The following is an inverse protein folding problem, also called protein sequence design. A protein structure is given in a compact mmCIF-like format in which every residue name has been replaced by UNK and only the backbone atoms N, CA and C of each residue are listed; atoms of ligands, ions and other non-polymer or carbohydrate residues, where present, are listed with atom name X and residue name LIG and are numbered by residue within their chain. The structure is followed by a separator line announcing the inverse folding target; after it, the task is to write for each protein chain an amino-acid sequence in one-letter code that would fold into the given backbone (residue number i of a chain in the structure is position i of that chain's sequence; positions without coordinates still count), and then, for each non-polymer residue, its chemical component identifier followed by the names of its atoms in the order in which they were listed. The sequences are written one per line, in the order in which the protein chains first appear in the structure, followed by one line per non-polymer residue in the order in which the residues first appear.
data_IF_162197399260
#
_entry.id   IF_162197399260
#
_cell.length_a   1.000
_cell.length_b   1.000
_cell.length_c   1.000
_cell.angle_alpha   90.00
_cell.angle_beta   90.00
_cell.angle_gamma   90.00
#
_symmetry.space_group_name_H-M   'P 1'
#
loop_
_entity.id
_entity.type
_entity.pdbx_description
1 polymer ?
#
# COMPACT_ATOMS: atom_id res chain seq x y z
N UNK A 1 -24.08 -31.33 -26.43
CA UNK A 1 -24.32 -32.33 -27.44
C UNK A 1 -25.83 -32.21 -27.38
N UNK A 2 -26.71 -31.45 -27.83
CA UNK A 2 -28.28 -30.95 -28.53
C UNK A 2 -28.22 -31.40 -29.54
N UNK A 3 -29.39 -32.19 -30.45
CA UNK A 3 -29.77 -32.85 -31.30
C UNK A 3 -30.80 -31.72 -32.03
N UNK A 4 -30.24 -31.60 -32.75
CA UNK A 4 -30.94 -30.92 -33.95
C UNK A 4 -32.32 -31.72 -34.29
N UNK A 5 -33.48 -31.08 -33.77
CA UNK A 5 -34.61 -31.50 -34.63
C UNK A 5 -35.18 -30.84 -35.91
N UNK A 6 -34.25 -31.09 -37.42
CA UNK A 6 -35.07 -30.41 -38.69
C UNK A 6 -36.34 -30.97 -38.50
N UNK A 7 -37.10 -29.99 -38.35
CA UNK A 7 -38.73 -30.51 -38.99
C UNK A 7 -38.16 -30.26 -40.57
N UNK A 8 -39.31 -31.24 -41.29
CA UNK A 8 -39.43 -31.10 -42.75
C UNK A 8 -39.92 -29.98 -43.57
N UNK A 9 -38.86 -28.78 -43.99
CA UNK A 9 -39.24 -27.51 -44.51
C UNK A 9 -40.53 -28.08 -45.92
N UNK A 10 -41.49 -27.50 -45.39
CA UNK A 10 -42.06 -27.96 -46.57
C UNK A 10 -42.03 -27.07 -47.60
N UNK A 11 -41.92 -27.97 -48.97
CA UNK A 11 -41.15 -26.58 -50.14
C UNK A 11 -42.06 -25.75 -50.28
N UNK A 12 -41.59 -24.27 -49.77
CA UNK A 12 -42.25 -23.57 -49.81
C UNK A 12 -41.94 -23.47 -51.69
N UNK A 13 -43.21 -23.37 -52.12
CA UNK A 13 -43.65 -23.49 -53.63
C UNK A 13 -43.24 -22.18 -53.68
N UNK A 14 -42.01 -21.91 -54.68
CA UNK A 14 -41.74 -20.31 -55.29
C UNK A 14 -42.67 -20.25 -56.26
N UNK A 15 -44.11 -19.93 -56.22
CA UNK A 15 -44.65 -18.91 -57.32
C UNK A 15 -43.40 -17.96 -57.57
N UNK A 16 -42.95 -18.51 -58.51
CA UNK A 16 -41.72 -17.29 -59.25
C UNK A 16 -42.36 -15.75 -59.44
N UNK A 17 -41.66 -14.88 -59.00
CA UNK A 17 -42.37 -13.88 -59.46
C UNK A 17 -42.96 -13.57 -60.96
N UNK A 18 -44.40 -14.11 -60.76
CA UNK A 18 -45.44 -13.66 -61.71
C UNK A 18 -45.76 -12.71 -61.18
N UNK A 19 -46.13 -11.28 -61.94
CA UNK A 19 -46.77 -10.09 -61.90
C UNK A 19 -47.76 -10.97 -62.04
N UNK A 20 -48.93 -9.94 -61.05
CA UNK A 20 -50.33 -10.03 -61.18
C UNK A 20 -50.47 -10.18 -62.51
N UNK A 21 -50.39 -9.49 -63.58
CA UNK A 21 -50.43 -8.82 -64.50
C UNK A 21 -50.64 -10.74 -65.46
N UNK A 22 -49.73 -11.46 -65.37
CA UNK A 22 -49.17 -12.97 -65.65
C UNK A 22 -49.86 -13.67 -65.29
N UNK A 23 -50.22 -13.94 -63.85
CA UNK A 23 -51.44 -14.50 -63.49
C UNK A 23 -52.70 -14.63 -63.74
N UNK A 24 -53.10 -12.89 -63.92
CA UNK A 24 -54.24 -12.72 -64.26
C UNK A 24 -54.62 -13.14 -65.77
N UNK A 25 -53.06 -12.56 -66.67
CA UNK A 25 -53.36 -13.22 -68.00
C UNK A 25 -53.30 -14.77 -68.31
N UNK A 26 -53.08 -15.66 -67.14
CA UNK A 26 -52.70 -17.00 -67.84
C UNK A 26 -54.09 -17.60 -67.36
N UNK A 27 -55.00 -17.18 -66.26
CA UNK A 27 -56.12 -17.17 -65.37
C UNK A 27 -57.44 -16.92 -66.58
N UNK A 28 -57.40 -15.74 -67.07
CA UNK A 28 -58.00 -15.83 -68.21
C UNK A 28 -58.15 -16.83 -69.77
N UNK A 29 -56.78 -16.76 -69.79
CA UNK A 29 -56.36 -18.00 -71.00
C UNK A 29 -57.04 -19.37 -70.82
N UNK A 30 -56.94 -20.17 -69.35
CA UNK A 30 -57.46 -20.99 -68.60
C UNK A 30 -59.16 -20.71 -68.73
N UNK A 31 -59.98 -20.09 -68.28
CA UNK A 31 -61.28 -19.35 -68.37
C UNK A 31 -61.88 -19.80 -69.92
N UNK A 32 -60.94 -18.98 -70.67
CA UNK A 32 -61.32 -18.91 -72.63
C UNK A 32 -60.83 -20.35 -72.79
N UNK A 33 -60.23 -21.27 -72.65
CA UNK A 33 -59.61 -22.75 -73.22
C UNK A 33 -61.23 -23.66 -72.37
N UNK A 34 -61.55 -23.09 -71.44
CA UNK A 34 -62.51 -23.81 -70.39
C UNK A 34 -63.88 -23.63 -71.69
N UNK A 35 -64.20 -22.30 -71.54
CA UNK A 35 -65.39 -22.00 -72.33
C UNK A 35 -65.37 -22.58 -73.84
N UNK A 36 -64.06 -22.40 -74.48
CA UNK A 36 -64.47 -23.47 -75.51
C UNK A 36 -64.05 -24.41 -75.80
N UNK A 37 -63.90 -25.43 -74.60
CA UNK A 37 -63.80 -26.86 -74.24
C UNK A 37 -65.54 -27.03 -74.07
N UNK A 38 -65.85 -26.27 -73.60
CA UNK A 38 -67.29 -26.74 -73.02
C UNK A 38 -68.54 -26.65 -74.44
N UNK A 39 -67.49 -25.76 -75.13
CA UNK A 39 -68.66 -25.33 -76.39
C UNK A 39 -68.38 -26.07 -77.21
N UNK A 40 -67.06 -26.09 -77.60
CA UNK A 40 -66.99 -27.68 -78.56
C UNK A 40 -67.13 -29.11 -77.90
N UNK A 41 -68.16 -29.10 -76.52
CA UNK A 41 -68.24 -30.53 -75.83
C UNK A 41 -69.58 -30.95 -77.39
N UNK A 42 -69.52 -32.39 -77.91
CA UNK A 42 -70.04 -32.69 -78.97
C UNK A 42 -71.19 -32.97 -77.82
N UNK A 43 -72.33 -32.35 -78.27
CA UNK A 43 -73.94 -33.08 -78.00
C UNK A 43 -74.12 -34.17 -78.44
N UNK A 44 -73.85 -35.48 -77.57
CA UNK A 44 -73.58 -36.91 -78.10
C UNK A 44 -75.36 -37.55 -77.33
N UNK A 45 -76.61 -37.60 -78.29
CA UNK A 45 -77.83 -37.86 -77.89
C UNK A 45 -77.37 -39.12 -77.19
N UNK A 46 -78.23 -39.24 -75.49
CA UNK A 46 -78.14 -39.96 -74.44
C UNK A 46 -76.86 -41.60 -74.97
N UNK A 47 -75.42 -41.27 -74.31
CA UNK A 47 -74.83 -42.18 -74.04
C UNK A 47 -74.93 -42.05 -72.26
N UNK A 48 -75.15 -43.85 -71.85
CA UNK A 48 -75.26 -44.62 -70.72
C UNK A 48 -74.08 -44.04 -69.57
N UNK A 49 -73.09 -43.28 -70.00
CA UNK A 49 -71.96 -42.66 -69.34
C UNK A 49 -71.62 -41.12 -68.86
N UNK A 50 -72.14 -40.52 -69.83
CA UNK A 50 -72.50 -39.59 -69.69
C UNK A 50 -72.89 -38.51 -68.88
N UNK A 51 -72.53 -37.85 -67.49
CA UNK A 51 -73.12 -36.77 -66.96
C UNK A 51 -73.95 -36.44 -67.82
N UNK A 52 -75.09 -35.62 -67.22
CA UNK A 52 -76.12 -34.56 -67.59
C UNK A 52 -75.41 -33.42 -67.24
N UNK A 53 -75.10 -32.31 -67.60
CA UNK A 53 -74.32 -30.77 -67.33
C UNK A 53 -74.94 -30.06 -68.28
N UNK A 54 -75.73 -29.10 -67.40
CA UNK A 54 -76.19 -27.62 -67.79
C UNK A 54 -75.16 -26.59 -68.32
N UNK A 55 -74.59 -26.52 -69.88
CA UNK A 55 -73.64 -26.08 -70.35
C UNK A 55 -74.05 -24.54 -69.94
N UNK A 56 -75.54 -24.02 -69.82
CA UNK A 56 -75.58 -22.20 -69.47
C UNK A 56 -75.43 -22.08 -68.20
N UNK A 57 -75.61 -23.00 -67.30
CA UNK A 57 -75.22 -22.89 -65.65
C UNK A 57 -73.41 -22.69 -65.72
N UNK A 58 -72.86 -23.51 -66.12
CA UNK A 58 -71.46 -23.76 -66.43
C UNK A 58 -70.62 -22.16 -66.86
N UNK A 59 -71.23 -22.14 -68.32
CA UNK A 59 -70.49 -20.52 -68.84
C UNK A 59 -70.96 -19.76 -67.60
N UNK A 60 -72.41 -19.41 -66.83
CA UNK A 60 -72.56 -18.65 -66.06
C UNK A 60 -71.62 -18.40 -65.20
N UNK A 61 -71.35 -19.65 -64.35
CA UNK A 61 -70.16 -19.77 -63.32
C UNK A 61 -68.84 -19.18 -64.02
N UNK A 62 -68.36 -19.52 -65.01
CA UNK A 62 -67.51 -19.03 -65.84
C UNK A 62 -67.44 -17.87 -65.85
N UNK A 63 -67.95 -17.37 -66.09
CA UNK A 63 -68.12 -15.73 -66.41
C UNK A 63 -68.35 -14.50 -65.01
N UNK A 64 -69.12 -15.40 -64.23
CA UNK A 64 -68.91 -15.19 -62.63
C UNK A 64 -67.46 -14.98 -61.79
N UNK A 65 -66.67 -15.91 -62.70
CA UNK A 65 -65.06 -16.59 -62.40
C UNK A 65 -64.07 -15.36 -62.95
N UNK A 66 -64.54 -15.40 -64.01
CA UNK A 66 -64.19 -14.06 -64.77
C UNK A 66 -63.66 -12.63 -64.29
N UNK A 67 -64.86 -12.37 -63.63
CA UNK A 67 -64.86 -10.72 -63.12
C UNK A 67 -64.38 -10.92 -61.59
N UNK A 68 -64.97 -11.94 -60.58
CA UNK A 68 -64.34 -12.10 -59.32
C UNK A 68 -62.97 -12.34 -59.34
N UNK A 69 -61.92 -12.95 -60.16
CA UNK A 69 -60.58 -13.61 -60.19
C UNK A 69 -59.99 -12.48 -60.56
N UNK A 70 -59.64 -11.48 -61.45
CA UNK A 70 -58.95 -10.55 -60.94
C UNK A 70 -58.72 -9.42 -60.27
N UNK A 71 -59.90 -9.20 -60.21
CA UNK A 71 -60.08 -8.58 -58.65
C UNK A 71 -59.93 -8.76 -57.39
N UNK A 72 -59.85 -10.28 -57.11
CA UNK A 72 -58.98 -10.72 -55.77
C UNK A 72 -57.54 -11.04 -56.00
N UNK A 73 -57.08 -11.02 -57.10
CA UNK A 73 -55.55 -11.03 -57.44
C UNK A 73 -54.79 -9.93 -57.28
N UNK A 74 -55.74 -9.20 -57.85
CA UNK A 74 -55.15 -7.19 -57.48
C UNK A 74 -55.23 -6.98 -55.87
N UNK A 75 -56.00 -7.28 -55.47
CA UNK A 75 -56.02 -7.08 -53.93
C UNK A 75 -55.33 -7.76 -52.97
N UNK A 76 -55.41 -9.14 -53.29
CA UNK A 76 -54.33 -9.77 -52.67
C UNK A 76 -52.69 -9.21 -52.86
N UNK A 77 -52.31 -9.24 -54.56
CA UNK A 77 -51.25 -8.85 -54.72
C UNK A 77 -51.02 -7.25 -53.81
N UNK A 78 -51.57 -6.41 -54.03
CA UNK A 78 -51.62 -4.66 -53.19
C UNK A 78 -51.86 -4.98 -51.94
N UNK A 79 -52.20 -6.01 -51.25
CA UNK A 79 -52.06 -6.53 -49.62
C UNK A 79 -50.35 -7.21 -49.28
N UNK A 80 -49.80 -7.99 -50.45
CA UNK A 80 -48.48 -8.56 -50.09
C UNK A 80 -47.40 -7.37 -50.62
N UNK A 81 -47.56 -6.41 -51.35
CA UNK A 81 -46.69 -5.34 -51.92
C UNK A 81 -46.36 -4.38 -50.47
N UNK A 82 -47.69 -4.11 -49.76
CA UNK A 82 -48.06 -3.32 -48.58
C UNK A 82 -47.49 -4.26 -47.59
N UNK A 83 -47.09 -5.32 -47.03
CA UNK A 83 -47.11 -6.17 -46.59
C UNK A 83 -45.58 -6.28 -46.25
N UNK A 84 -44.61 -5.99 -47.36
CA UNK A 84 -43.11 -6.17 -47.73
C UNK A 84 -42.74 -5.01 -47.16
N UNK A 85 -44.23 -3.81 -47.71
CA UNK A 85 -43.53 -2.02 -47.62
C UNK A 85 -43.10 -2.20 -45.60
N UNK A 86 -44.25 -2.79 -45.29
CA UNK A 86 -44.36 -2.71 -43.94
C UNK A 86 -43.31 -3.10 -42.99
N UNK A 87 -42.97 -4.39 -43.42
CA UNK A 87 -41.59 -5.44 -43.25
C UNK A 87 -40.30 -4.61 -43.31
N UNK A 88 -40.36 -3.81 -44.21
CA UNK A 88 -39.27 -3.47 -44.87
C UNK A 88 -38.62 -2.00 -43.78
N UNK A 89 -39.49 -1.33 -43.69
CA UNK A 89 -39.91 -0.51 -42.73
C UNK A 89 -39.46 -0.77 -41.36
N UNK A 90 -40.43 -1.95 -40.65
CA UNK A 90 -39.91 -2.25 -39.41
C UNK A 90 -38.63 -3.03 -39.38
N UNK A 91 -38.13 -3.62 -40.02
CA UNK A 91 -36.61 -3.81 -40.23
C UNK A 91 -35.82 -2.55 -40.10
N UNK A 92 -35.98 -2.03 -40.98
CA UNK A 92 -34.67 -0.90 -40.69
C UNK A 92 -34.96 -0.23 -39.44
N UNK A 93 -36.61 0.32 -38.89
CA UNK A 93 -36.62 1.12 -37.56
C UNK A 93 -35.77 -0.01 -36.77
N UNK A 94 -35.80 -1.80 -36.37
CA UNK A 94 -35.30 -2.40 -36.03
C UNK A 94 -33.76 -2.46 -35.73
N UNK A 95 -33.25 -2.10 -36.73
CA UNK A 95 -32.08 -1.97 -36.92
C UNK A 95 -31.90 -0.48 -36.40
N UNK A 96 -31.94 0.70 -36.46
CA UNK A 96 -31.80 2.07 -36.24
C UNK A 96 -31.95 2.08 -35.07
N UNK A 97 -32.80 1.32 -33.81
CA UNK A 97 -33.23 0.72 -32.59
C UNK A 97 -31.93 0.31 -32.28
N UNK A 98 -31.89 -0.75 -32.68
CA UNK A 98 -30.25 -1.49 -31.73
C UNK A 98 -28.94 -0.77 -32.14
N UNK A 99 -29.18 0.00 -33.33
CA UNK A 99 -27.91 0.82 -33.08
C UNK A 99 -27.74 2.23 -32.27
N UNK A 100 -28.80 2.60 -31.97
CA UNK A 100 -28.99 3.56 -31.38
C UNK A 100 -28.68 2.93 -29.45
N UNK A 101 -29.34 2.13 -29.61
CA UNK A 101 -29.14 0.98 -28.19
C UNK A 101 -27.64 0.75 -27.95
N UNK A 102 -26.86 0.10 -28.75
CA UNK A 102 -25.55 -0.18 -28.79
C UNK A 102 -24.74 0.77 -28.82
N UNK A 103 -24.82 1.89 -29.19
CA UNK A 103 -24.00 3.55 -28.93
C UNK A 103 -23.83 3.48 -27.25
N UNK A 104 -25.69 3.96 -26.90
CA UNK A 104 -25.98 3.91 -25.70
C UNK A 104 -25.25 3.67 -24.81
N UNK A 105 -25.10 2.09 -25.05
CA UNK A 105 -24.47 1.26 -24.11
C UNK A 105 -22.89 1.15 -24.27
N UNK A 106 -22.34 1.67 -25.29
CA UNK A 106 -20.67 1.73 -25.67
C UNK A 106 -20.77 2.72 -24.67
N UNK A 107 -21.00 3.58 -24.87
CA UNK A 107 -20.80 5.32 -24.17
C UNK A 107 -21.22 5.42 -22.45
N UNK A 108 -21.93 4.99 -22.21
CA UNK A 108 -22.11 4.27 -21.14
C UNK A 108 -21.11 3.44 -20.33
N UNK A 109 -20.91 2.51 -20.65
CA UNK A 109 -19.70 1.31 -20.21
C UNK A 109 -18.23 2.28 -20.57
N UNK A 110 -17.93 3.25 -21.57
CA UNK A 110 -16.87 3.84 -21.74
C UNK A 110 -16.57 5.23 -20.56
N UNK A 111 -17.58 6.07 -20.74
CA UNK A 111 -17.72 6.92 -19.08
C UNK A 111 -18.04 6.02 -17.83
N UNK A 112 -18.45 4.64 -17.56
CA UNK A 112 -18.12 4.16 -16.64
C UNK A 112 -16.61 3.72 -16.16
N UNK A 113 -16.33 3.20 -17.37
CA UNK A 113 -14.65 3.04 -17.35
C UNK A 113 -13.70 3.99 -16.88
N UNK A 114 -14.22 5.39 -17.61
CA UNK A 114 -13.29 6.71 -17.12
C UNK A 114 -13.36 7.03 -15.74
N UNK A 115 -14.96 7.03 -15.20
CA UNK A 115 -15.20 7.00 -14.04
C UNK A 115 -13.89 6.61 -12.75
N UNK A 116 -14.23 5.01 -13.33
CA UNK A 116 -13.93 4.27 -12.59
C UNK A 116 -11.67 4.49 -12.51
N UNK A 117 -11.28 4.52 -13.78
CA UNK A 117 -10.00 5.30 -13.73
C UNK A 117 -9.82 6.20 -13.21
N UNK A 118 -10.86 7.21 -13.05
CA UNK A 118 -10.74 8.72 -12.48
C UNK A 118 -10.49 8.38 -10.66
N UNK A 119 -11.45 7.31 -10.22
CA UNK A 119 -11.45 7.21 -8.74
C UNK A 119 -9.93 6.69 -8.86
N UNK A 120 -9.72 5.74 -9.46
CA UNK A 120 -8.35 4.89 -9.06
C UNK A 120 -7.32 5.58 -8.97
N UNK A 121 -7.31 6.56 -10.21
CA UNK A 121 -5.94 7.35 -10.06
C UNK A 121 -5.70 8.40 -8.41
N UNK A 122 -7.07 8.62 -8.39
CA UNK A 122 -7.05 9.73 -7.01
C UNK A 122 -6.94 9.15 -5.90
N UNK A 123 -7.56 7.90 -6.30
CA UNK A 123 -6.88 7.14 -4.88
C UNK A 123 -5.63 6.47 -5.06
N UNK A 124 -5.11 6.50 -5.54
CA UNK A 124 -3.51 5.98 -6.10
C UNK A 124 -2.79 7.22 -5.46
N UNK A 125 -3.39 8.49 -5.94
CA UNK A 125 -2.34 9.90 -5.66
C UNK A 125 -2.05 9.78 -4.42
N UNK A 126 -3.41 9.87 -3.45
CA UNK A 126 -3.68 9.98 -2.34
C UNK A 126 -3.00 9.04 -1.54
N UNK A 127 -3.27 7.93 -1.45
CA UNK A 127 -1.87 6.50 -0.91
C UNK A 127 -1.03 7.24 -1.13
N UNK A 128 -0.23 7.67 -2.64
CA UNK A 128 1.12 8.47 -2.46
C UNK A 128 1.70 9.15 -1.63
N UNK A 129 0.46 10.35 -1.46
CA UNK A 129 0.70 11.58 -0.46
C UNK A 129 0.73 11.10 1.10
N UNK A 130 -0.05 10.11 1.58
CA UNK A 130 -0.17 9.80 2.80
C UNK A 130 1.20 8.96 2.98
N UNK A 131 1.57 7.75 2.16
CA UNK A 131 3.00 7.16 2.09
C UNK A 131 4.22 8.31 2.33
N UNK A 132 4.27 9.51 1.70
CA UNK A 132 5.17 10.26 1.70
C UNK A 132 5.07 11.11 2.58
N UNK A 133 3.94 11.79 3.45
CA UNK A 133 4.20 12.43 4.74
C UNK A 133 4.22 11.52 5.89
N UNK A 134 3.82 10.28 5.54
CA UNK A 134 4.42 9.33 7.15
C UNK A 134 6.22 8.88 6.92
N UNK A 135 6.28 9.30 5.73
CA UNK A 135 8.03 8.57 5.54
C UNK A 135 8.83 10.24 6.05
N UNK A 136 7.86 11.46 5.10
CA UNK A 136 8.85 12.58 5.63
C UNK A 136 8.57 12.79 7.31
N UNK A 137 7.12 12.90 8.06
CA UNK A 137 7.02 12.50 9.20
C UNK A 137 8.16 11.27 10.33
N UNK A 138 8.30 10.55 9.60
CA UNK A 138 9.08 9.45 10.31
C UNK A 138 10.17 9.57 10.09
N UNK A 139 11.07 10.18 9.13
CA UNK A 139 12.49 10.71 8.65
C UNK A 139 12.80 11.65 10.02
N UNK A 140 11.42 12.77 9.82
CA UNK A 140 11.82 13.68 11.01
C UNK A 140 11.96 13.54 12.54
N UNK A 141 11.47 12.46 13.13
CA UNK A 141 10.78 11.84 14.66
C UNK A 141 12.56 11.18 14.32
N UNK A 142 13.21 10.29 13.52
CA UNK A 142 14.54 9.75 13.46
C UNK A 142 15.74 10.64 13.55
N UNK A 143 15.09 11.88 13.10
CA UNK A 143 16.61 12.94 13.11
C UNK A 143 16.34 13.50 14.34
N UNK A 144 14.73 14.06 14.90
CA UNK A 144 15.12 14.50 16.15
C UNK A 144 15.57 13.78 16.96
N UNK A 145 15.02 11.99 17.26
CA UNK A 145 15.26 11.09 18.41
C UNK A 145 17.17 10.97 18.45
N UNK A 146 17.57 11.09 16.99
CA UNK A 146 19.55 11.36 17.02
C UNK A 146 20.09 12.46 17.48
N UNK A 147 19.28 13.85 17.43
CA UNK A 147 19.84 14.76 18.07
C UNK A 147 19.94 14.61 19.59
N UNK A 148 18.31 14.24 19.88
CA UNK A 148 18.35 14.26 21.69
C UNK A 148 19.28 13.03 22.02
N UNK A 149 19.64 12.01 21.57
CA UNK A 149 20.43 10.89 21.99
C UNK A 149 21.71 11.90 21.73
N UNK A 150 22.40 12.28 20.85
CA UNK A 150 23.50 13.08 20.74
C UNK A 150 23.67 14.06 21.74
N UNK A 151 22.58 14.91 22.04
CA UNK A 151 22.95 15.93 23.30
C UNK A 151 23.41 15.40 24.87
N UNK A 152 22.21 13.87 25.02
CA UNK A 152 22.45 13.20 26.08
C UNK A 152 23.55 12.40 25.81
N UNK A 153 24.03 12.32 24.85
CA UNK A 153 25.67 11.44 25.10
C UNK A 153 26.67 12.96 25.55
N UNK A 154 26.53 14.01 24.77
CA UNK A 154 27.64 15.30 25.04
C UNK A 154 27.16 15.36 26.60
N UNK A 155 26.14 15.65 27.17
CA UNK A 155 25.86 15.76 28.20
C UNK A 155 26.23 15.06 29.22
N UNK A 156 26.11 13.43 29.10
CA UNK A 156 26.88 12.50 30.06
C UNK A 156 28.72 12.49 30.33
N UNK A 157 29.07 13.17 28.74
CA UNK A 157 30.53 12.82 28.67
C UNK A 157 30.87 14.32 29.11
N UNK A 158 30.54 14.86 29.53
CA UNK A 158 30.54 17.04 29.99
C UNK A 158 30.47 15.65 31.49
N UNK A 159 29.68 15.44 32.11
CA UNK A 159 29.28 15.13 33.20
C UNK A 159 30.33 14.16 34.07
N UNK A 160 30.72 13.48 33.13
CA UNK A 160 31.77 12.19 33.68
C UNK A 160 33.39 12.94 33.63
N UNK A 161 33.46 13.96 32.78
CA UNK A 161 34.67 14.49 32.13
C UNK A 161 34.87 15.27 33.91
N UNK A 162 33.89 15.86 34.50
CA UNK A 162 33.44 17.00 35.57
C UNK A 162 33.93 15.72 36.78
N UNK A 163 33.71 15.28 37.14
CA UNK A 163 33.55 14.12 38.15
C UNK A 163 34.97 13.69 37.99
N UNK A 164 35.53 13.12 37.10
CA UNK A 164 37.06 12.44 37.17
C UNK A 164 38.20 13.70 37.46
N UNK A 165 37.89 15.22 36.96
CA UNK A 165 38.70 15.98 37.70
C UNK A 165 38.17 16.46 38.93
N UNK A 166 37.57 16.45 39.76
CA UNK A 166 36.70 16.28 40.67
C UNK A 166 37.62 15.57 41.85
N UNK A 167 37.99 14.42 41.42
CA UNK A 167 38.10 12.89 41.65
C UNK A 167 39.97 13.69 41.86
N UNK A 168 40.05 13.54 40.91
CA UNK A 168 41.67 13.45 40.10
C UNK A 168 42.56 15.00 41.46
N UNK A 169 41.65 16.16 41.65
CA UNK A 169 41.79 17.30 42.61
C UNK A 169 41.76 16.31 44.59
N UNK A 170 40.49 15.49 44.65
CA UNK A 170 40.50 14.86 45.94
C UNK A 170 41.78 14.00 45.95
N UNK A 171 41.52 13.46 45.03
CA UNK A 171 43.64 12.32 45.46
C UNK A 171 44.59 12.94 45.15
N UNK A 172 45.11 14.10 44.99
CA UNK A 172 46.38 14.70 45.12
C UNK A 172 46.25 15.37 46.33
N UNK A 173 45.02 16.22 46.53
CA UNK A 173 44.50 16.73 47.81
C UNK A 173 45.12 15.52 49.11
N UNK A 174 44.56 14.62 48.74
CA UNK A 174 44.97 13.42 49.97
C UNK A 174 46.29 13.05 49.75
N UNK A 175 46.90 12.88 48.79
CA UNK A 175 48.29 12.47 48.62
C UNK A 175 49.35 13.65 49.30
N UNK A 176 49.02 14.66 48.96
CA UNK A 176 49.45 15.75 49.26
C UNK A 176 49.64 16.06 51.18
N UNK A 177 48.84 15.66 51.78
CA UNK A 177 48.54 15.85 52.70
C UNK A 177 49.03 14.36 53.62
N UNK A 178 48.93 13.87 53.10
CA UNK A 178 49.90 11.59 53.51
C UNK A 178 51.05 12.51 53.38
N UNK A 179 52.03 13.19 52.48
CA UNK A 179 53.47 13.63 52.31
C UNK A 179 53.65 14.36 53.51
N UNK A 180 52.59 15.16 53.59
CA UNK A 180 52.58 16.42 54.25
C UNK A 180 53.14 15.80 56.20
N UNK A 181 52.06 15.09 56.51
CA UNK A 181 52.27 14.52 57.55
C UNK A 181 53.42 13.58 57.84
N UNK A 182 54.43 12.46 56.38
CA UNK A 182 54.58 11.57 57.28
C UNK A 182 56.51 12.70 57.15
N UNK A 183 56.48 14.12 55.83
CA UNK A 183 57.32 14.97 56.50
C UNK A 183 57.53 15.74 58.02
N UNK A 184 56.29 16.05 58.71
CA UNK A 184 56.51 16.62 59.84
C UNK A 184 56.66 15.35 60.92
N UNK A 185 55.81 14.50 60.49
CA UNK A 185 56.34 13.14 61.12
C UNK A 185 57.70 12.84 61.82
N UNK A 186 58.51 13.24 60.29
CA UNK A 186 59.50 12.77 60.31
C UNK A 186 60.63 13.52 60.83
N UNK A 187 60.21 14.90 60.86
CA UNK A 187 61.14 16.52 61.11
C UNK A 187 60.88 16.68 62.70
N UNK A 188 59.52 15.81 63.64
CA UNK A 188 59.53 15.49 65.11
C UNK A 188 59.80 14.61 65.23
N UNK A 189 60.37 13.56 64.50
CA UNK A 189 61.18 12.68 65.75
C UNK A 189 62.75 12.85 64.91
N UNK A 190 63.12 13.62 64.22
CA UNK A 190 64.20 14.19 64.15
C UNK A 190 64.74 15.15 65.35
N UNK A 191 63.95 16.30 65.54
CA UNK A 191 63.42 17.16 66.84
C UNK A 191 64.19 16.84 67.82
N UNK A 192 63.30 15.61 68.48
CA UNK A 192 62.93 14.66 69.77
C UNK A 192 63.93 14.01 69.60
N UNK A 193 64.90 13.61 69.02
CA UNK A 193 65.97 12.50 69.08
C UNK A 193 67.59 13.24 68.92
N UNK A 194 67.25 14.49 68.78
CA UNK A 194 67.89 16.05 68.59
C UNK A 194 68.20 16.71 70.07
N UNK A 195 66.72 16.65 70.63
CA UNK A 195 66.76 17.23 71.85
C UNK A 195 67.29 15.79 72.82
N UNK A 196 66.92 14.06 72.85
CA UNK A 196 67.31 14.08 73.75
C UNK A 196 68.96 13.55 73.75
N UNK A 197 69.70 14.24 72.42
CA UNK A 197 71.10 13.65 72.53
C UNK A 197 71.44 15.24 73.11
N UNK A 198 71.28 16.14 72.88
CA UNK A 198 71.35 17.37 73.97
C UNK A 198 71.23 17.77 75.41
N UNK A 199 69.91 16.87 75.88
CA UNK A 199 69.78 16.74 77.53
C UNK A 199 70.46 15.96 78.28
N UNK A 200 71.70 14.53 77.42
CA UNK A 200 72.47 13.58 77.50
C UNK A 200 73.61 14.31 77.76
N UNK A 201 73.81 15.22 76.90
CA UNK A 201 75.26 16.07 76.75
C UNK A 201 74.69 16.80 78.09
N UNK A 202 74.31 17.45 78.22
CA UNK A 202 74.09 18.41 79.41
C UNK A 202 73.61 17.79 80.84
N UNK A 203 73.41 16.65 80.62
CA UNK A 203 73.83 15.76 81.98
C UNK A 203 74.67 15.35 82.20
N UNK A 204 75.72 15.12 81.13
CA UNK A 204 77.00 14.30 81.46
C UNK A 204 77.95 15.42 81.86
N UNK A 205 77.53 16.38 81.34
CA UNK A 205 78.06 17.49 81.38
C UNK A 205 78.24 18.35 83.05
N UNK A 206 76.91 17.85 83.18
CA UNK A 206 77.23 18.38 84.77
C UNK A 206 77.39 17.17 85.65
N UNK A 207 77.46 16.10 85.65
CA UNK A 207 78.19 15.04 86.45
C UNK A 207 79.84 15.35 85.76
N UNK A 208 79.91 15.61 85.06
CA UNK A 208 81.73 15.97 84.98
C UNK A 208 82.15 16.66 85.84
N UNK A 209 81.33 17.95 85.63
CA UNK A 209 81.60 19.42 86.66
C UNK A 209 81.17 19.25 87.85
N UNK A 210 80.28 18.54 88.35
CA UNK A 210 79.80 17.85 89.89
C UNK A 210 81.60 16.75 89.96
N UNK A 211 81.79 16.10 89.58
CA UNK A 211 82.90 15.23 89.82
C UNK A 211 84.43 16.07 90.38
N UNK A 212 84.35 16.76 89.60
CA UNK A 212 85.57 17.71 89.31
C UNK A 212 85.19 18.61 90.61
N UNK A 213 84.48 19.16 90.67
CA UNK A 213 84.03 20.02 92.04
C UNK A 213 84.86 19.25 93.27
N UNK A 214 83.72 17.92 93.30
CA UNK A 214 84.21 16.84 94.65
C UNK A 214 85.52 16.33 94.77
N UNK A 215 86.22 16.15 93.27
CA UNK A 215 87.79 16.00 93.49
C UNK A 215 88.30 17.32 94.22
N UNK A 216 88.50 18.61 93.93
CA UNK A 216 88.71 19.69 94.54
C UNK A 216 88.47 19.48 95.70
N UNK A 217 87.05 19.41 96.17
CA UNK A 217 86.67 19.40 97.58
C UNK A 217 88.04 17.95 98.00
N UNK A 218 87.84 17.23 97.72
CA UNK A 218 88.87 16.00 98.15
C UNK A 218 90.08 16.10 98.18
N UNK A 219 90.65 17.20 97.91
CA UNK A 219 91.61 17.45 97.51
C UNK A 219 92.01 18.41 98.89
N UNK A 220 91.15 19.36 98.90
CA UNK A 220 91.27 20.51 99.61
C UNK A 220 91.52 20.15 101.12
N UNK A 221 90.33 18.74 101.60
CA UNK A 221 90.25 18.32 102.62
C UNK A 221 91.29 17.52 102.84
N UNK A 222 92.39 16.54 101.98
CA UNK A 222 93.61 15.93 102.27
C UNK A 222 94.45 16.98 102.18
N UNK A 223 94.67 17.73 101.73
CA UNK A 223 95.44 19.37 102.38
C UNK A 223 95.56 19.89 103.48
N UNK A 224 94.28 19.76 103.82
CA UNK A 224 94.01 20.17 105.57
C UNK A 224 94.26 18.98 106.15
N UNK A 225 93.94 17.76 106.20
CA UNK A 225 94.56 16.92 106.75
C UNK A 225 96.32 16.67 106.57
N UNK A 226 96.91 16.68 105.63
CA UNK A 226 98.19 16.95 105.96
C UNK A 226 98.51 17.96 106.81
N UNK A 227 98.02 19.13 106.90
CA UNK A 227 98.47 20.27 107.47
C UNK A 227 98.26 20.61 109.04
N UNK A 228 97.11 19.12 109.47
CA UNK A 228 96.91 18.86 110.41
C UNK A 228 97.62 17.71 111.44
N UNK A 229 98.73 17.12 110.60
CA UNK A 229 99.15 16.27 111.19
C UNK A 229 100.66 16.63 111.20
N UNK A 230 101.09 17.90 111.56
CA UNK A 230 102.59 18.70 111.96
C UNK A 230 102.63 18.89 113.25
N UNK A 231 103.07 18.24 113.68
CA UNK A 231 103.64 19.06 115.42
C UNK A 231 104.74 19.99 115.25
N UNK A 232 104.59 21.14 115.49
CA UNK A 232 104.77 22.03 116.38
C UNK A 232 106.16 22.27 116.01
N UNK A 233 107.20 23.96 115.59
CA UNK A 233 107.55 25.00 116.18
C UNK A 233 107.68 26.04 115.83
N UNK A 234 107.82 26.89 116.98
CA UNK A 234 108.53 28.27 117.14
C UNK A 234 108.16 29.50 116.11
N UNK A 235 107.42 30.52 116.40
CA UNK A 235 108.02 31.50 117.31
C UNK A 235 106.60 32.61 117.47
#
# INVERSE_FOLDING_TARGET
MESSEQEPRTVRHEYGSSSAGDSIGQARRVIDELEARINDARRVPMSKTLSIIDTGELIDLIGQLRIVLPHTVVQAQAILDERKKILGEAKEEAKASTGKADAYYTEKVENAKRFEQDVKMEADAYDKQIRQKAQEDSNAIIADANTRAEQIVFNAQQQAQKLVEDNEITRRAQAYAVETRERAEKDADSIYNQACVQVDKMLSGAAAALSRSASELAALRDNLLTQGNNPQQDR
#
